data_IF_502600015934
#
_entry.id   IF_502600015934
#
_cell.length_a   1.000
_cell.length_b   1.000
_cell.length_c   1.000
_cell.angle_alpha   90.00
_cell.angle_beta   90.00
_cell.angle_gamma   90.00
#
_symmetry.space_group_name_H-M   'P 1'
#
loop_
_entity.id
_entity.type
_entity.pdbx_description
1 polymer ?
#
# COMPACT_ATOMS: atom_id res chain seq x y z
N UNK A 1 3.01 -7.26 -3.61
CA UNK A 1 1.81 -7.85 -2.39
C UNK A 1 0.29 -7.39 -2.55
N UNK A 2 -0.35 -7.44 -3.88
CA UNK A 2 -1.53 -8.06 -4.20
C UNK A 2 -1.96 -9.43 -4.57
N UNK A 3 -2.56 -10.29 -3.84
CA UNK A 3 -2.64 -11.75 -4.24
C UNK A 3 -3.61 -11.81 -5.43
N UNK A 4 -3.83 -12.66 -6.32
CA UNK A 4 -4.32 -12.51 -8.14
C UNK A 4 -5.04 -13.76 -7.11
N UNK A 5 -6.50 -13.34 -7.48
CA UNK A 5 -7.81 -14.01 -6.94
C UNK A 5 -7.72 -15.44 -8.04
N UNK A 6 -7.51 -16.72 -7.93
CA UNK A 6 -7.53 -18.00 -8.45
C UNK A 6 -7.04 -18.97 -8.87
N UNK A 7 -5.98 -19.28 -8.27
CA UNK A 7 -5.33 -20.45 -8.16
C UNK A 7 -5.94 -21.38 -6.74
N UNK A 8 -6.91 -22.64 -7.33
CA UNK A 8 -7.14 -23.29 -6.07
C UNK A 8 -6.11 -24.57 -5.84
N UNK A 9 -5.16 -24.54 -4.70
CA UNK A 9 -4.01 -25.37 -4.74
C UNK A 9 -3.37 -25.33 -3.47
N UNK A 10 -3.72 -26.47 -2.53
CA UNK A 10 -3.52 -26.50 -1.11
C UNK A 10 -2.59 -27.05 -0.80
N UNK A 11 -1.49 -26.65 -1.52
CA UNK A 11 -0.04 -26.54 -0.54
C UNK A 11 0.87 -25.55 -0.88
N UNK A 12 0.28 -24.28 0.18
CA UNK A 12 1.00 -23.19 0.58
C UNK A 12 1.65 -23.74 2.42
N UNK A 13 2.29 -23.50 2.56
CA UNK A 13 2.84 -24.04 4.00
C UNK A 13 1.92 -22.94 4.87
N UNK A 14 2.13 -23.27 6.25
CA UNK A 14 1.43 -22.69 7.39
C UNK A 14 1.91 -21.40 7.72
N UNK A 15 3.19 -21.02 7.46
CA UNK A 15 4.09 -20.02 7.24
C UNK A 15 3.88 -18.55 6.59
N UNK A 16 2.35 -18.32 6.11
CA UNK A 16 1.97 -17.24 5.06
C UNK A 16 1.85 -16.13 6.10
N UNK A 17 2.28 -15.38 6.29
CA UNK A 17 2.00 -14.19 7.03
C UNK A 17 3.10 -13.61 7.92
N UNK A 18 2.14 -12.98 9.15
CA UNK A 18 2.63 -12.04 10.15
C UNK A 18 3.26 -13.33 11.38
N UNK A 19 4.22 -13.23 12.09
CA UNK A 19 4.42 -14.18 13.18
C UNK A 19 5.70 -13.97 13.91
N UNK A 20 5.15 -13.98 15.04
CA UNK A 20 6.60 -13.84 16.23
C UNK A 20 7.74 -14.42 15.94
N UNK A 21 8.87 -13.77 15.81
CA UNK A 21 10.40 -14.94 16.31
C UNK A 21 11.25 -14.06 17.21
N UNK A 22 11.00 -14.59 18.97
CA UNK A 22 11.61 -13.94 19.71
C UNK A 22 10.79 -13.17 20.09
N UNK A 23 11.31 -11.52 20.27
CA UNK A 23 11.39 -10.50 20.20
C UNK A 23 10.69 -9.38 18.84
N UNK A 24 11.22 -10.13 17.86
CA UNK A 24 10.74 -9.44 16.38
C UNK A 24 9.54 -10.15 15.87
N UNK A 25 8.57 -9.42 15.08
CA UNK A 25 7.55 -9.20 13.96
C UNK A 25 8.35 -9.88 12.71
N UNK A 26 8.34 -11.24 12.16
CA UNK A 26 8.38 -11.64 11.00
C UNK A 26 7.20 -11.74 9.73
N UNK A 27 7.19 -10.94 9.04
CA UNK A 27 6.34 -11.46 7.74
C UNK A 27 6.93 -12.23 6.57
N UNK A 28 6.66 -13.21 6.52
CA UNK A 28 6.52 -14.02 5.28
C UNK A 28 5.65 -13.82 4.08
N UNK A 29 6.08 -14.40 3.02
CA UNK A 29 5.06 -14.22 1.61
C UNK A 29 5.74 -14.84 0.67
N UNK A 30 4.91 -15.79 0.08
CA UNK A 30 5.25 -16.51 -1.51
C UNK A 30 5.27 -15.79 -2.45
N UNK A 31 6.00 -16.31 -3.68
CA UNK A 31 5.71 -15.75 -4.75
C UNK A 31 6.15 -16.69 -5.27
N UNK A 32 5.50 -17.06 -6.82
CA UNK A 32 5.14 -18.18 -7.65
C UNK A 32 6.99 -18.16 -8.54
N UNK A 33 7.29 -19.28 -8.94
CA UNK A 33 8.69 -19.78 -9.70
C UNK A 33 8.36 -18.93 -11.19
N UNK A 34 7.30 -18.78 -11.64
CA UNK A 34 6.76 -18.50 -12.28
C UNK A 34 6.47 -16.34 -12.98
N UNK A 35 6.95 -15.94 -11.82
CA UNK A 35 7.16 -14.47 -11.70
C UNK A 35 8.78 -14.31 -11.36
N UNK A 36 9.70 -15.68 -10.82
CA UNK A 36 10.58 -15.54 -11.01
C UNK A 36 11.71 -15.87 -12.27
N UNK A 37 11.11 -16.40 -13.27
CA UNK A 37 11.80 -17.26 -14.41
C UNK A 37 12.50 -16.28 -15.02
N UNK A 38 12.67 -14.82 -15.20
CA UNK A 38 13.80 -14.24 -15.62
C UNK A 38 14.02 -13.02 -15.50
N UNK A 39 15.30 -11.88 -14.98
CA UNK A 39 15.79 -10.88 -14.88
C UNK A 39 14.27 -9.79 -15.52
N UNK A 40 14.20 -9.85 -16.87
CA UNK A 40 13.25 -9.00 -17.19
C UNK A 40 11.86 -9.01 -16.40
N UNK A 41 11.43 -9.64 -15.87
CA UNK A 41 9.82 -10.55 -15.18
C UNK A 41 10.03 -8.70 -13.94
N UNK A 42 11.24 -9.55 -13.08
CA UNK A 42 11.80 -9.04 -12.09
C UNK A 42 11.97 -7.40 -11.67
N UNK A 43 12.48 -7.03 -13.09
CA UNK A 43 13.36 -5.81 -12.98
C UNK A 43 11.71 -4.97 -13.61
N UNK A 44 10.85 -5.73 -13.98
CA UNK A 44 9.92 -4.60 -14.46
C UNK A 44 8.56 -4.74 -13.51
N UNK A 45 8.82 -5.37 -12.50
CA UNK A 45 7.82 -5.53 -11.41
C UNK A 45 8.44 -4.62 -10.18
N UNK A 46 7.71 -3.90 -10.05
CA UNK A 46 7.47 -2.60 -8.89
C UNK A 46 7.14 -3.38 -7.67
N UNK A 47 6.81 -4.76 -7.50
CA UNK A 47 6.74 -4.83 -5.70
C UNK A 47 7.90 -5.86 -5.64
N UNK A 48 8.46 -6.44 -6.57
CA UNK A 48 9.62 -7.48 -6.67
C UNK A 48 10.76 -6.97 -6.97
N UNK A 49 11.60 -5.74 -7.52
CA UNK A 49 12.54 -5.76 -8.11
C UNK A 49 13.16 -5.01 -6.98
N UNK A 50 12.65 -4.37 -5.83
CA UNK A 50 13.75 -3.85 -4.69
C UNK A 50 14.34 -4.36 -4.20
N UNK A 51 13.41 -5.62 -3.86
CA UNK A 51 13.94 -6.57 -2.97
C UNK A 51 15.61 -7.31 -3.49
N UNK A 52 15.83 -7.52 -4.74
CA UNK A 52 16.75 -8.16 -5.93
C UNK A 52 17.80 -7.15 -6.05
N UNK A 53 17.57 -5.65 -5.28
CA UNK A 53 18.49 -4.49 -5.88
C UNK A 53 19.99 -5.15 -5.41
N UNK A 54 20.44 -5.66 -4.28
CA UNK A 54 21.55 -6.46 -3.38
C UNK A 54 21.53 -8.20 -2.87
N UNK A 55 22.17 -8.30 -3.43
CA UNK A 55 23.22 -9.61 -2.82
C UNK A 55 22.53 -9.99 -1.15
N UNK A 56 23.53 -9.07 -0.49
CA UNK A 56 23.59 -9.32 0.37
C UNK A 56 21.84 -9.75 1.66
N UNK A 57 20.96 -10.11 1.05
CA UNK A 57 19.52 -10.45 1.24
C UNK A 57 19.69 -11.94 1.52
N UNK A 58 20.01 -12.52 0.92
CA UNK A 58 19.68 -13.97 0.33
C UNK A 58 20.54 -14.89 1.73
N UNK A 59 19.06 -15.52 2.40
CA UNK A 59 19.36 -16.13 3.53
C UNK A 59 19.42 -17.67 3.00
N UNK A 60 18.84 -18.32 2.10
CA UNK A 60 19.03 -19.60 1.17
C UNK A 60 19.02 -19.64 0.18
N UNK A 61 20.11 -20.50 -0.93
CA UNK A 61 19.35 -20.24 -2.20
C UNK A 61 19.84 -21.90 -3.01
N UNK A 62 19.25 -23.15 -1.97
CA UNK A 62 19.47 -24.54 -2.63
C UNK A 62 19.81 -24.63 -4.07
N UNK A 63 18.74 -24.03 -5.01
CA UNK A 63 18.70 -24.33 -6.22
C UNK A 63 19.59 -23.34 -7.02
N UNK A 64 20.31 -22.19 -6.53
CA UNK A 64 21.33 -21.80 -7.24
C UNK A 64 20.18 -20.40 -8.48
N UNK A 65 19.23 -20.23 -8.09
CA UNK A 65 17.96 -19.71 -8.89
C UNK A 65 18.26 -18.07 -8.44
N UNK A 66 18.32 -17.48 -7.43
CA UNK A 66 18.46 -16.53 -7.07
C UNK A 66 20.02 -15.95 -6.89
N UNK A 67 21.09 -17.33 -6.73
CA UNK A 67 22.60 -16.73 -7.34
C UNK A 67 22.66 -16.52 -8.91
N UNK A 68 22.16 -16.54 -9.15
CA UNK A 68 22.02 -16.71 -10.99
C UNK A 68 21.08 -15.02 -11.36
N UNK A 69 20.02 -14.70 -10.50
CA UNK A 69 18.98 -13.77 -10.86
C UNK A 69 19.26 -12.76 -10.24
N UNK A 70 19.70 -12.21 -8.60
CA UNK A 70 19.99 -11.18 -8.27
C UNK A 70 21.31 -10.35 -8.49
N UNK A 71 22.27 -11.28 -8.91
CA UNK A 71 23.39 -10.33 -9.86
C UNK A 71 22.77 -9.51 -10.78
N UNK A 72 22.16 -9.99 -11.95
CA UNK A 72 21.69 -9.29 -12.75
C UNK A 72 20.36 -8.06 -12.85
N UNK A 73 19.18 -8.45 -11.77
CA UNK A 73 18.67 -7.70 -11.08
C UNK A 73 19.57 -6.45 -10.38
N UNK A 74 20.27 -6.86 -9.60
CA UNK A 74 20.97 -5.77 -8.90
C UNK A 74 21.34 -4.68 -10.02
N UNK A 75 22.95 -4.86 -10.92
CA UNK A 75 23.12 -4.65 -12.17
C UNK A 75 22.47 -3.66 -12.89
N UNK A 76 21.12 -4.45 -13.20
CA UNK A 76 20.11 -3.71 -14.35
C UNK A 76 19.29 -2.86 -13.30
N UNK A 77 19.41 -2.59 -12.46
CA UNK A 77 18.02 -2.06 -11.09
C UNK A 77 17.79 -0.17 -11.72
N UNK A 78 19.46 -0.16 -12.06
CA UNK A 78 19.07 1.79 -11.71
C UNK A 78 19.06 1.47 -13.81
N UNK A 79 18.85 1.02 -14.47
CA UNK A 79 18.92 1.55 -15.89
C UNK A 79 17.25 1.74 -16.09
N UNK A 80 17.24 3.11 -16.78
CA UNK A 80 16.02 3.88 -17.05
C UNK A 80 15.30 3.24 -17.77
N UNK A 81 15.39 2.21 -18.88
CA UNK A 81 14.32 1.13 -19.46
C UNK A 81 13.52 0.70 -18.19
N UNK A 82 14.40 -0.30 -17.53
CA UNK A 82 13.44 -0.65 -16.05
C UNK A 82 13.14 -0.11 -15.51
N UNK A 83 13.50 1.41 -14.58
CA UNK A 83 12.97 2.40 -14.23
C UNK A 83 11.68 2.25 -14.40
N UNK A 84 11.47 3.45 -16.07
CA UNK A 84 10.67 3.02 -16.46
C UNK A 84 9.44 2.06 -16.77
N UNK A 85 9.61 1.03 -16.78
CA UNK A 85 8.83 -0.54 -16.63
C UNK A 85 8.46 -0.66 -15.56
N UNK A 86 8.77 -0.34 -14.77
CA UNK A 86 8.27 -0.18 -13.05
C UNK A 86 7.36 0.89 -12.49
N UNK A 87 7.56 2.13 -12.97
CA UNK A 87 6.61 3.35 -13.15
C UNK A 87 5.34 2.79 -14.01
N UNK A 88 5.44 2.39 -15.41
CA UNK A 88 4.79 1.84 -16.13
C UNK A 88 3.48 0.78 -15.68
N UNK A 89 3.82 -0.34 -14.56
CA UNK A 89 3.49 -1.14 -13.78
C UNK A 89 3.05 -0.58 -12.63
N UNK A 90 3.27 0.54 -12.01
CA UNK A 90 2.82 1.00 -11.03
C UNK A 90 1.27 1.70 -11.62
N UNK A 91 1.68 2.73 -12.43
CA UNK A 91 0.19 3.30 -13.24
C UNK A 91 -0.46 2.16 -13.72
N UNK A 92 -0.46 1.45 -14.71
CA UNK A 92 -1.20 0.60 -14.50
C UNK A 92 -1.81 -0.24 -13.69
N UNK A 93 -1.20 -0.52 -12.19
CA UNK A 93 -1.95 -0.56 -11.31
C UNK A 93 -2.98 0.05 -10.54
N UNK A 94 -2.49 1.26 -11.05
CA UNK A 94 -3.66 2.85 -10.56
C UNK A 94 -5.11 2.80 -11.02
N UNK A 95 -4.75 1.90 -12.64
CA UNK A 95 -5.84 2.28 -13.70
C UNK A 95 -7.05 0.99 -13.37
N UNK A 96 -6.47 -0.27 -13.29
CA UNK A 96 -7.13 -1.36 -12.56
C UNK A 96 -7.72 -1.67 -11.63
N UNK A 97 -7.03 -0.79 -10.38
CA UNK A 97 -7.97 -0.52 -9.63
C UNK A 97 -9.27 0.52 -9.32
N UNK A 98 -9.35 1.66 -10.30
CA UNK A 98 -10.10 2.53 -10.67
C UNK A 98 -10.90 2.00 -11.20
N UNK A 99 -10.75 0.74 -12.14
CA UNK A 99 -11.55 -0.32 -13.07
C UNK A 99 -12.67 -0.96 -12.03
N UNK A 100 -12.23 -1.61 -11.10
CA UNK A 100 -12.88 -1.78 -10.10
C UNK A 100 -13.58 -1.18 -9.23
N UNK A 101 -13.78 0.27 -9.69
CA UNK A 101 -14.64 1.31 -8.50
C UNK A 101 -16.07 1.41 -8.82
N UNK A 102 -17.11 1.67 -7.76
CA UNK A 102 -18.63 1.10 -7.76
C UNK A 102 -19.10 -0.38 -8.32
N UNK A 103 -18.80 -1.35 -8.38
CA UNK A 103 -19.31 -2.42 -8.52
C UNK A 103 -20.16 -3.02 -7.27
N UNK A 104 -20.86 -3.94 -7.43
CA UNK A 104 -21.89 -4.34 -6.27
C UNK A 104 -21.29 -4.87 -5.13
N UNK A 105 -20.12 -4.46 -4.72
CA UNK A 105 -19.22 -4.95 -3.49
C UNK A 105 -19.43 -4.34 -2.20
N UNK A 106 -19.47 -4.56 -0.96
CA UNK A 106 -20.28 -3.59 -0.10
C UNK A 106 -18.82 -2.64 0.42
N UNK A 107 -20.00 -1.40 0.57
CA UNK A 107 -19.04 -0.09 1.03
C UNK A 107 -17.10 -0.24 1.46
N UNK A 108 -16.72 -0.81 2.32
CA UNK A 108 -15.81 -1.30 2.73
C UNK A 108 -14.55 -1.71 1.69
N UNK A 109 -15.33 -2.32 1.41
CA UNK A 109 -14.09 -3.22 -0.24
C UNK A 109 -14.20 -1.84 -1.29
N UNK A 110 -15.32 -1.33 -1.13
CA UNK A 110 -15.20 0.20 -2.60
C UNK A 110 -13.91 1.13 -2.01
N UNK A 111 -14.49 1.61 -0.86
CA UNK A 111 -13.23 2.32 -0.01
C UNK A 111 -11.82 2.17 -0.53
N UNK A 112 -11.86 0.27 -0.29
CA UNK A 112 -10.06 0.00 -0.20
C UNK A 112 -10.21 0.03 -1.64
N UNK A 113 -10.44 -0.54 -2.84
CA UNK A 113 -10.27 -0.19 -4.25
C UNK A 113 -10.04 1.19 -4.38
N UNK A 114 -10.58 2.25 -3.80
CA UNK A 114 -10.20 3.61 -4.28
C UNK A 114 -8.45 4.25 -3.37
N UNK A 115 -8.50 4.15 -1.79
CA UNK A 115 -7.52 4.09 -1.35
C UNK A 115 -6.07 4.03 -1.85
N UNK A 116 -6.00 2.42 -1.84
CA UNK A 116 -4.74 2.12 -2.99
C UNK A 116 -4.64 2.53 -3.92
N UNK A 117 -5.01 2.74 -5.08
CA UNK A 117 -4.88 3.80 -6.41
C UNK A 117 -4.76 4.87 -5.72
N UNK A 118 -4.73 5.39 -5.17
CA UNK A 118 -4.89 6.90 -4.46
C UNK A 118 -2.82 6.81 -3.80
N UNK A 119 -3.25 5.18 -2.72
CA UNK A 119 -1.81 5.50 -2.40
C UNK A 119 -0.79 5.20 -2.91
N UNK A 120 -0.88 4.42 -4.28
CA UNK A 120 0.22 3.84 -4.85
C UNK A 120 1.20 5.03 -5.94
N UNK A 121 -0.11 6.30 -5.99
CA UNK A 121 0.47 7.65 -6.81
C UNK A 121 1.90 7.83 -6.28
N UNK A 122 2.02 7.21 -4.82
CA UNK A 122 3.66 7.69 -3.95
C UNK A 122 4.26 6.75 -4.50
N UNK A 123 3.65 5.63 -4.85
CA UNK A 123 5.24 4.48 -5.45
C UNK A 123 5.87 4.91 -6.66
N UNK A 124 4.73 5.49 -7.48
CA UNK A 124 4.94 5.80 -9.08
C UNK A 124 6.59 6.69 -8.94
N UNK A 125 6.29 8.01 -7.73
CA UNK A 125 7.24 9.06 -7.50
C UNK A 125 8.25 8.39 -6.77
N UNK A 126 8.96 7.36 -6.03
CA UNK A 126 9.61 6.94 -5.24
C UNK A 126 10.52 5.61 -6.19
N UNK A 127 9.68 5.29 -7.05
CA UNK A 127 10.31 4.32 -8.17
C UNK A 127 11.38 5.22 -8.87
N UNK A 128 10.57 6.66 -10.06
CA UNK A 128 11.19 7.38 -10.19
C UNK A 128 12.67 7.78 -9.77
N UNK A 129 12.37 8.04 -8.62
CA UNK A 129 13.98 8.42 -7.49
C UNK A 129 14.60 7.58 -7.23
N UNK A 130 13.98 6.18 -7.39
CA UNK A 130 14.98 5.21 -6.99
C UNK A 130 14.92 5.17 -5.82
N UNK A 131 13.82 5.19 -5.06
CA UNK A 131 13.59 4.52 -3.41
C UNK A 131 12.93 3.39 -3.42
N UNK A 132 13.00 2.99 -2.25
CA UNK A 132 12.39 1.74 -2.13
C UNK A 132 10.72 2.18 -1.65
N UNK A 133 9.36 1.68 -2.07
CA UNK A 133 8.67 2.29 -1.57
C UNK A 133 7.81 1.69 -0.87
N UNK A 134 8.88 1.78 0.82
CA UNK A 134 8.16 1.54 1.80
C UNK A 134 6.68 1.43 1.92
N UNK A 135 5.69 0.29 1.86
CA UNK A 135 4.62 0.43 2.00
C UNK A 135 3.92 1.54 3.43
N UNK A 136 4.55 1.57 4.79
CA UNK A 136 4.14 2.21 5.30
C UNK A 136 4.35 3.59 5.75
N UNK A 137 5.81 4.17 5.10
CA UNK A 137 6.07 5.76 4.78
C UNK A 137 5.80 6.62 3.94
N UNK A 138 5.31 5.42 2.86
CA UNK A 138 5.26 6.15 1.59
C UNK A 138 4.97 7.37 1.48
N UNK A 139 4.27 8.43 2.11
CA UNK A 139 3.98 9.83 1.69
C UNK A 139 5.33 10.50 2.71
N UNK A 140 5.48 9.67 3.37
CA UNK A 140 6.80 10.56 3.87
C UNK A 140 8.07 10.66 3.08
N UNK A 141 8.20 9.58 2.38
CA UNK A 141 9.13 9.28 2.05
C UNK A 141 9.61 9.89 0.43
N UNK A 142 8.28 10.08 0.06
CA UNK A 142 7.70 11.04 -1.52
C UNK A 142 8.00 12.58 -1.05
N UNK A 143 7.35 13.16 0.42
CA UNK A 143 7.50 14.69 0.75
C UNK A 143 9.14 14.91 0.63
N UNK A 144 10.02 13.77 1.61
CA UNK A 144 11.15 13.92 1.42
C UNK A 144 11.71 13.75 -0.48
N UNK A 145 11.43 13.07 -1.11
CA UNK A 145 12.03 12.95 -2.60
C UNK A 145 11.30 14.34 -3.00
N UNK A 146 10.35 14.58 -3.17
CA UNK A 146 10.12 15.31 -3.59
C UNK A 146 10.36 17.20 -3.59
N UNK A 147 10.91 16.97 -1.79
CA UNK A 147 11.76 18.57 -1.69
C UNK A 147 12.69 18.58 -1.93
N UNK A 148 13.61 17.33 -2.48
CA UNK A 148 14.98 16.99 -3.19
C UNK A 148 14.83 17.32 -4.28
N UNK A 149 13.99 17.27 -5.38
CA UNK A 149 13.41 17.95 -6.79
C UNK A 149 12.79 19.45 -6.54
N UNK A 150 12.69 19.88 -6.00
CA UNK A 150 11.79 21.29 -5.55
C UNK A 150 10.54 21.12 -6.10
N UNK A 151 9.73 20.03 -5.53
CA UNK A 151 8.61 19.84 -6.21
C UNK A 151 7.70 19.64 -5.06
N UNK A 152 7.92 20.34 -4.24
CA UNK A 152 6.87 20.08 -3.15
C UNK A 152 5.79 20.40 -3.05
N UNK A 153 4.81 21.43 -3.83
CA UNK A 153 3.60 21.37 -4.63
C UNK A 153 2.87 20.52 -4.32
N UNK A 154 3.43 19.22 -5.37
CA UNK A 154 2.64 17.97 -5.86
C UNK A 154 2.78 17.48 -4.66
N UNK A 155 2.86 17.37 -3.53
CA UNK A 155 2.92 16.70 -2.19
C UNK A 155 1.64 17.39 -1.55
N UNK A 156 1.05 18.61 -2.11
CA UNK A 156 -0.15 19.31 -1.07
C UNK A 156 -1.11 18.44 -1.45
N UNK A 157 -0.66 18.43 -3.30
CA UNK A 157 -1.72 17.60 -4.24
C UNK A 157 -2.37 15.94 -4.06
N UNK A 158 -0.90 15.54 -3.51
CA UNK A 158 -0.95 13.95 -3.25
C UNK A 158 -2.71 13.72 -2.12
N UNK A 159 -1.72 14.82 -0.55
CA UNK A 159 -2.49 15.10 0.11
C UNK A 159 -4.09 15.38 -0.32
N UNK A 160 -4.09 15.79 -0.99
CA UNK A 160 -5.30 16.40 -1.61
C UNK A 160 -6.33 15.22 -2.27
N UNK A 161 -5.72 14.17 -2.87
CA UNK A 161 -6.20 13.15 -3.32
C UNK A 161 -6.83 12.15 -2.93
N UNK A 162 -6.00 12.03 -1.26
CA UNK A 162 -6.57 11.02 0.11
C UNK A 162 -7.53 11.87 0.79
N UNK A 163 -8.01 13.12 0.74
CA UNK A 163 -8.67 13.91 1.17
C UNK A 163 -8.12 14.69 2.77
N UNK A 164 -7.14 14.74 2.95
CA UNK A 164 -6.35 14.72 4.40
C UNK A 164 -5.56 16.04 4.47
N UNK A 165 -5.91 16.88 3.10
CA UNK A 165 -4.68 17.97 2.97
C UNK A 165 -4.81 18.48 4.34
N UNK A 166 -6.07 18.83 5.09
CA UNK A 166 -6.60 19.63 5.83
C UNK A 166 -6.82 19.02 7.15
N UNK A 167 -6.53 17.75 6.99
CA UNK A 167 -6.67 17.01 8.44
C UNK A 167 -5.43 17.72 9.75
N UNK A 168 -6.05 18.12 10.82
CA UNK A 168 -5.39 18.48 12.01
C UNK A 168 -4.96 16.88 12.91
N UNK A 169 -3.88 17.53 13.73
CA UNK A 169 -3.62 15.82 14.54
C UNK A 169 -4.21 15.84 15.63
N UNK A 170 -4.88 16.23 16.05
CA UNK A 170 -5.97 15.75 17.16
C UNK A 170 -7.18 15.14 16.70
N UNK A 171 -7.57 15.98 15.39
CA UNK A 171 -8.62 14.62 14.60
C UNK A 171 -8.09 13.35 13.91
N UNK A 172 -7.08 13.27 13.31
CA UNK A 172 -6.83 12.01 13.19
C UNK A 172 -6.00 10.95 14.35
N UNK A 173 -5.70 10.82 15.60
CA UNK A 173 -5.58 10.70 16.29
C UNK A 173 -7.12 10.28 17.19
N UNK A 174 -8.29 11.17 17.02
CA UNK A 174 -9.73 11.03 17.27
C UNK A 174 -9.99 9.23 16.93
N UNK A 175 -9.45 9.47 15.00
CA UNK A 175 -9.84 8.47 14.60
C UNK A 175 -9.01 7.07 14.46
N UNK A 176 -7.90 7.40 14.71
CA UNK A 176 -6.78 6.01 15.74
C UNK A 176 -7.20 5.44 16.38
N UNK A 177 -7.82 6.35 17.55
CA UNK A 177 -8.70 5.50 18.70
C UNK A 177 -9.68 5.02 18.90
N UNK A 178 -10.91 5.59 17.56
CA UNK A 178 -12.11 4.93 17.30
C UNK A 178 -11.60 3.64 16.18
N UNK A 179 -10.58 3.82 15.55
CA UNK A 179 -9.97 2.72 15.03
C UNK A 179 -9.33 1.43 15.83
N UNK A 180 -8.70 1.80 17.13
CA UNK A 180 -7.71 0.87 17.89
C UNK A 180 -9.08 -0.17 18.57
N UNK A 181 -10.64 0.50 18.98
CA UNK A 181 -11.37 -0.11 19.59
C UNK A 181 -12.28 -1.27 18.98
N UNK A 182 -12.37 -1.00 17.12
CA UNK A 182 -12.51 -1.85 16.26
C UNK A 182 -11.97 -2.51 15.68
N UNK A 183 -10.46 -2.32 15.59
CA UNK A 183 -9.43 -3.32 15.41
C UNK A 183 -9.44 -4.90 16.28
N UNK A 184 -9.65 -4.19 18.33
CA UNK A 184 -9.50 -4.85 18.63
C UNK A 184 -10.67 -6.04 18.47
N UNK A 185 -11.81 -5.50 18.37
CA UNK A 185 -13.60 -6.50 18.16
C UNK A 185 -13.38 -7.22 16.98
N UNK A 186 -12.53 -7.10 15.88
CA UNK A 186 -11.89 -8.11 15.05
C UNK A 186 -10.95 -8.56 14.83
N UNK A 187 -10.05 -8.16 16.25
CA UNK A 187 -8.53 -8.99 16.10
C UNK A 187 -9.28 -10.94 15.97
N UNK A 188 -8.99 -11.30 15.40
CA UNK A 188 -8.77 -12.68 15.74
C UNK A 188 -10.21 -13.51 14.64
N UNK A 189 -10.86 -12.37 14.41
CA UNK A 189 -11.72 -13.04 13.93
C UNK A 189 -12.14 -13.48 12.67
N UNK A 190 -11.27 -13.27 11.64
CA UNK A 190 -11.05 -13.43 10.39
C UNK A 190 -11.89 -15.16 9.91
N UNK A 191 -12.38 -15.80 9.59
CA UNK A 191 -12.55 -17.11 9.02
C UNK A 191 -12.18 -17.82 8.01
N UNK A 192 -12.74 -16.83 6.67
CA UNK A 192 -12.83 -16.29 5.68
C UNK A 192 -11.70 -16.14 5.03
N UNK A 193 -11.13 -17.06 3.86
CA UNK A 193 -9.85 -16.54 3.21
C UNK A 193 -9.84 -14.95 2.39
N UNK A 194 -9.65 -14.38 3.60
CA UNK A 194 -9.49 -12.48 3.54
C UNK A 194 -7.89 -12.17 3.57
N UNK A 195 -7.32 -11.76 1.98
CA UNK A 195 -5.93 -11.69 1.77
C UNK A 195 -4.85 -10.99 3.08
N UNK A 196 -5.75 -9.88 3.82
CA UNK A 196 -5.25 -9.15 4.86
C UNK A 196 -5.67 -9.98 6.43
N UNK A 197 -6.15 -10.98 6.35
CA UNK A 197 -6.07 -11.78 8.03
C UNK A 197 -5.18 -11.59 8.75
N UNK A 198 -3.80 -11.62 8.48
CA UNK A 198 -2.67 -11.59 9.30
C UNK A 198 -2.27 -10.17 9.44
N UNK A 199 -3.13 -9.35 9.36
CA UNK A 199 -2.79 -7.69 9.54
C UNK A 199 -3.67 -7.61 10.70
N UNK A 200 -4.83 -8.64 11.08
CA UNK A 200 -5.66 -8.49 12.02
C UNK A 200 -5.55 -9.15 13.15
N UNK A 201 -4.33 -9.52 13.78
CA UNK A 201 -4.17 -10.22 14.64
C UNK A 201 -3.26 -9.47 15.74
N UNK A 202 -3.21 -10.08 16.83
CA UNK A 202 -2.73 -9.48 17.87
C UNK A 202 -1.44 -8.91 17.88
N UNK A 203 -0.44 -9.91 17.24
CA UNK A 203 0.65 -9.69 16.24
C UNK A 203 1.19 -8.54 15.37
N UNK A 204 0.05 -8.22 14.78
CA UNK A 204 -0.47 -6.80 13.41
C UNK A 204 -0.65 -6.20 14.40
N UNK A 205 -1.28 -6.20 15.68
CA UNK A 205 -1.52 -4.90 16.24
C UNK A 205 -0.65 -3.93 16.47
N UNK A 206 0.41 -3.96 17.05
CA UNK A 206 1.58 -2.99 16.75
C UNK A 206 1.32 -2.18 15.53
N UNK A 207 1.64 -2.85 14.53
CA UNK A 207 2.43 -2.59 13.44
C UNK A 207 1.18 -1.42 12.68
N UNK A 208 -0.24 -2.01 13.33
CA UNK A 208 -1.57 -1.09 12.65
C UNK A 208 -1.32 0.17 13.34
N UNK A 209 -1.77 -0.04 14.55
CA UNK A 209 -2.09 0.92 15.75
C UNK A 209 -0.91 1.85 15.83
N UNK A 210 0.09 1.09 16.80
CA UNK A 210 1.30 1.95 17.02
C UNK A 210 1.95 3.18 16.19
N UNK A 211 1.82 2.25 14.72
CA UNK A 211 3.06 2.54 13.77
C UNK A 211 2.14 4.02 12.92
N UNK A 212 0.40 3.82 13.16
CA UNK A 212 -0.11 5.18 13.17
C UNK A 212 0.06 6.02 14.19
N UNK A 213 0.30 5.65 15.59
CA UNK A 213 0.26 6.30 16.72
C UNK A 213 1.67 7.29 16.57
N UNK A 214 2.58 6.70 16.30
CA UNK A 214 4.09 7.23 16.07
C UNK A 214 4.13 8.14 14.84
N UNK A 215 3.27 7.83 13.79
CA UNK A 215 3.39 8.92 12.83
C UNK A 215 2.39 10.49 13.31
N UNK A 216 1.41 10.06 13.46
CA UNK A 216 0.64 11.45 14.61
C UNK A 216 1.77 12.42 15.68
N UNK A 217 2.25 11.40 16.33
CA UNK A 217 2.90 12.04 17.65
C UNK A 217 4.10 12.73 16.86
N UNK A 218 4.65 12.42 16.35
CA UNK A 218 6.20 13.05 15.28
C UNK A 218 5.65 14.41 14.46
N UNK A 219 4.69 14.30 14.40
CA UNK A 219 3.50 15.43 13.28
C UNK A 219 3.33 15.31 12.05
N UNK A 220 3.38 13.60 11.42
CA UNK A 220 3.51 13.24 10.10
C UNK A 220 1.82 12.39 10.37
N UNK A 221 1.11 13.33 10.42
CA UNK A 221 -0.53 12.89 11.36
C UNK A 221 -1.42 12.72 9.80
N UNK A 222 -0.81 13.40 8.89
CA UNK A 222 -1.88 13.18 7.45
C UNK A 222 -1.32 12.01 6.49
N UNK A 223 -0.14 11.38 7.13
CA UNK A 223 0.42 10.70 6.04
C UNK A 223 -0.13 9.69 6.72
N UNK A 224 -0.59 9.13 8.37
CA UNK A 224 -1.26 8.03 9.06
C UNK A 224 -2.79 7.82 8.50
N UNK A 225 -3.14 8.97 7.95
CA UNK A 225 -4.26 8.52 7.52
C UNK A 225 -5.00 7.47 6.49
N UNK A 226 -3.79 7.34 5.64
CA UNK A 226 -3.47 6.24 5.01
C UNK A 226 -4.10 4.93 5.46
N UNK A 227 -3.41 4.88 5.91
CA UNK A 227 -3.44 3.38 6.91
C UNK A 227 -4.71 3.27 8.13
N UNK A 228 -5.32 4.14 8.69
CA UNK A 228 -6.42 4.48 9.91
C UNK A 228 -7.55 4.22 8.53
N UNK A 229 -7.64 4.58 6.98
CA UNK A 229 -8.43 4.18 6.62
C UNK A 229 -8.20 2.95 6.05
N UNK A 230 -7.19 1.92 5.69
CA UNK A 230 -7.36 1.14 5.30
C UNK A 230 -7.48 0.01 6.25
N UNK A 231 -6.88 0.28 7.60
CA UNK A 231 -7.10 -0.60 8.45
C UNK A 231 -8.46 -1.06 8.93
N UNK A 232 -9.05 0.46 8.88
CA UNK A 232 -11.28 0.61 9.63
C UNK A 232 -11.34 -0.29 8.45
N UNK A 233 -11.23 -0.07 7.01
CA UNK A 233 -11.75 -0.79 5.83
C UNK A 233 -11.72 -2.10 6.28
N UNK A 234 -10.41 -2.64 6.42
CA UNK A 234 -9.95 -4.23 6.28
C UNK A 234 -10.74 -4.61 7.75
N UNK A 235 -11.19 -4.09 8.83
CA UNK A 235 -11.59 -4.97 9.79
C UNK A 235 -13.22 -4.86 9.57
N UNK A 236 -13.90 -4.10 8.94
CA UNK A 236 -15.17 -3.98 8.55
C UNK A 236 -15.34 -4.97 7.39
N UNK A 237 -14.45 -4.80 6.46
CA UNK A 237 -14.44 -6.21 5.75
C UNK A 237 -14.82 -7.31 6.10
N UNK A 238 -13.77 -7.79 7.18
CA UNK A 238 -13.81 -9.03 7.83
C UNK A 238 -15.17 -9.23 9.00
N UNK A 239 -15.49 -7.70 10.09
CA UNK A 239 -16.75 -8.39 10.50
C UNK A 239 -18.28 -8.65 9.75
N UNK A 240 -18.20 -7.46 8.34
CA UNK A 240 -19.23 -8.16 7.78
C UNK A 240 -19.68 -9.43 7.11
N UNK A 241 -18.47 -9.61 6.90
CA UNK A 241 -18.39 -11.57 6.06
C UNK A 241 -18.16 -12.49 7.28
N UNK A 242 -17.37 -12.20 8.18
CA UNK A 242 -17.46 -13.33 9.22
C UNK A 242 -18.03 -13.12 10.43
N UNK A 243 -18.82 -12.62 10.77
CA UNK A 243 -19.98 -12.10 12.10
C UNK A 243 -20.72 -11.33 11.66
N UNK A 244 -21.92 -11.72 11.04
CA UNK A 244 -23.45 -11.21 9.93
C UNK A 244 -23.85 -10.62 11.99
N UNK A 245 -24.48 -11.16 13.09
CA UNK A 245 -25.20 -11.23 13.41
C UNK A 245 -24.05 -9.78 14.93
N UNK A 246 -23.44 -9.20 14.02
CA UNK A 246 -22.69 -8.55 15.51
C UNK A 246 -23.32 -7.21 15.77
N UNK A 247 -23.66 -6.26 16.36
CA UNK A 247 -24.55 -5.30 16.68
C UNK A 247 -23.44 -4.19 16.09
N UNK A 248 -23.16 -3.51 15.15
CA UNK A 248 -22.18 -2.83 14.34
C UNK A 248 -22.55 -1.03 14.27
N UNK A 249 -23.40 -1.25 14.78
CA UNK A 249 -23.81 1.03 14.61
C UNK A 249 -22.80 1.68 14.39
N UNK A 250 -22.11 1.88 16.18
CA UNK A 250 -21.06 2.26 16.39
C UNK A 250 -19.79 2.19 16.03
N UNK A 251 -19.47 0.91 15.30
CA UNK A 251 -18.38 0.53 13.96
C UNK A 251 -18.47 1.46 13.37
N UNK A 252 -19.60 1.79 12.77
CA UNK A 252 -19.91 2.27 10.98
C UNK A 252 -20.07 3.78 11.21
N UNK A 253 -20.42 3.86 12.67
CA UNK A 253 -20.22 5.85 13.00
C UNK A 253 -19.32 6.14 12.77
N UNK A 254 -17.92 5.61 13.09
CA UNK A 254 -16.83 6.35 13.50
C UNK A 254 -16.17 6.25 11.91
N UNK A 255 -16.63 4.98 11.17
CA UNK A 255 -15.79 4.91 9.72
C UNK A 255 -16.16 6.24 8.85
N UNK A 256 -17.65 6.20 8.48
CA UNK A 256 -18.47 7.46 8.32
C UNK A 256 -18.11 8.73 8.10
N UNK A 257 -17.63 8.58 10.12
CA UNK A 257 -17.19 10.24 10.24
C UNK A 257 -15.87 10.41 9.65
N UNK A 258 -14.71 9.39 9.66
CA UNK A 258 -13.76 9.75 8.91
C UNK A 258 -13.76 9.66 7.53
N UNK A 259 -14.62 9.15 6.81
CA UNK A 259 -14.68 9.41 5.29
C UNK A 259 -15.51 10.26 5.48
N UNK A 260 -16.26 11.00 6.44
CA UNK A 260 -16.99 12.25 5.94
C UNK A 260 -15.75 13.56 5.93
N UNK A 261 -15.13 13.45 7.04
CA UNK A 261 -13.98 14.68 7.02
C UNK A 261 -12.97 14.01 5.37
N UNK A 262 -12.95 13.10 4.84
CA UNK A 262 -12.20 12.76 3.87
C UNK A 262 -13.29 13.08 2.33
N UNK A 263 -14.49 13.66 2.72
CA UNK A 263 -15.18 13.96 2.11
C UNK A 263 -16.00 12.72 0.78
N UNK A 264 -16.04 11.69 1.57
CA UNK A 264 -16.42 10.83 1.34
C UNK A 264 -17.92 10.19 2.02
N UNK A 265 -19.10 10.63 1.39
CA UNK A 265 -20.44 10.11 2.51
C UNK A 265 -21.01 8.72 1.76
N UNK A 266 -20.76 8.47 0.26
CA UNK A 266 -21.29 7.94 -0.81
C UNK A 266 -20.42 6.97 -2.20
N UNK A 267 -20.95 6.11 -2.21
CA UNK A 267 -20.10 5.17 -3.64
C UNK A 267 -20.08 6.33 -4.72
N UNK A 268 -20.91 6.99 -4.93
CA UNK A 268 -20.94 8.34 -6.03
C UNK A 268 -19.76 9.50 -5.79
N UNK A 269 -19.10 9.59 -4.42
CA UNK A 269 -17.87 10.35 -4.03
C UNK A 269 -17.19 9.77 -4.56
N UNK A 270 -16.75 8.66 -4.20
CA UNK A 270 -15.78 7.33 -4.61
C UNK A 270 -15.43 7.39 -6.01
N UNK A 271 -16.64 7.49 -6.61
CA UNK A 271 -16.36 7.19 -8.41
C UNK A 271 -15.86 8.77 -8.66
N UNK A 272 -16.34 9.87 -8.23
CA UNK A 272 -15.84 11.06 -8.07
C UNK A 272 -14.46 11.23 -7.88
N UNK A 273 -13.72 10.59 -6.60
CA UNK A 273 -12.05 10.42 -6.41
C UNK A 273 -11.81 9.77 -7.23
N UNK A 274 -12.31 9.09 -7.79
CA UNK A 274 -11.87 8.08 -8.98
C UNK A 274 -11.23 8.43 -10.56
N UNK A 275 -12.66 9.92 -10.73
CA UNK A 275 -12.15 10.42 -11.94
C UNK A 275 -11.03 11.62 -11.56
N UNK A 276 -10.92 12.28 -10.61
CA UNK A 276 -10.41 12.76 -9.41
C UNK A 276 -8.59 12.87 -9.74
N UNK A 277 -8.33 11.06 -9.54
CA UNK A 277 -7.23 10.54 -9.73
C UNK A 277 -6.48 10.44 -10.95
N UNK A 278 -7.98 9.85 -12.16
CA UNK A 278 -7.67 9.72 -13.60
C UNK A 278 -7.38 10.96 -14.17
N UNK A 279 -7.86 11.86 -13.58
CA UNK A 279 -7.20 13.03 -14.61
C UNK A 279 -6.05 13.59 -13.87
N UNK A 280 -5.81 13.74 -12.73
CA UNK A 280 -4.15 13.83 -12.34
C UNK A 280 -2.89 12.72 -13.19
N UNK A 281 -3.33 11.43 -13.08
CA UNK A 281 -2.21 10.48 -13.52
C UNK A 281 -1.56 11.05 -14.50
N UNK A 282 -1.92 12.15 -15.94
CA UNK A 282 -0.97 12.62 -17.20
C UNK A 282 0.26 13.06 -15.99
N UNK A 283 -0.04 14.76 -15.44
CA UNK A 283 0.96 15.51 -14.11
C UNK A 283 1.88 14.23 -13.14
N UNK A 284 1.48 13.26 -12.46
CA UNK A 284 1.86 12.59 -11.73
C UNK A 284 2.75 12.19 -12.83
N UNK A 285 2.73 11.43 -14.34
CA UNK A 285 3.90 10.82 -15.32
C UNK A 285 4.85 11.66 -15.62
N UNK A 286 3.86 13.01 -15.67
CA UNK A 286 4.90 14.33 -15.80
C UNK A 286 6.38 14.29 -15.19
N UNK A 287 5.74 14.44 -13.93
CA UNK A 287 6.87 14.92 -13.23
C UNK A 287 7.91 13.41 -12.62
N UNK A 288 7.46 12.81 -13.01
CA UNK A 288 7.91 10.95 -12.64
C UNK A 288 8.72 11.01 -13.59
N UNK A 289 8.83 11.39 -15.23
CA UNK A 289 9.83 11.66 -15.92
C UNK A 289 11.17 12.51 -15.77
N UNK A 290 10.60 13.46 -15.25
CA UNK A 290 11.38 14.59 -14.66
C UNK A 290 12.36 14.21 -14.03
N UNK A 291 11.77 13.64 -12.73
CA UNK A 291 12.27 12.86 -11.74
C UNK A 291 13.75 12.03 -11.90
N UNK A 292 12.93 11.08 -13.24
CA UNK A 292 14.04 10.16 -14.03
C UNK A 292 14.92 10.92 -14.83
N UNK A 293 14.82 11.78 -15.30
CA UNK A 293 15.56 12.69 -16.37
C UNK A 293 16.64 13.30 -15.30
N UNK A 294 16.41 13.98 -13.94
CA UNK A 294 17.37 14.71 -13.28
C UNK A 294 17.87 13.69 -12.25
N UNK A 295 17.72 12.34 -12.19
CA UNK A 295 18.60 11.65 -11.12
C UNK A 295 19.54 11.03 -11.73
N UNK A 296 20.62 11.53 -11.01
CA UNK A 296 22.07 11.04 -12.08
C UNK A 296 21.85 9.47 -11.55
N UNK A 297 21.61 8.89 -10.86
CA UNK A 297 22.04 7.15 -10.24
C UNK A 297 21.02 6.59 -11.68
N UNK A 298 19.77 7.44 -12.00
CA UNK A 298 19.21 6.60 -12.91
C UNK A 298 20.65 6.81 -14.43
N UNK A 299 20.58 5.51 -15.34
CA UNK A 299 21.38 5.32 -15.90
C UNK A 299 20.87 4.99 -17.35
N UNK A 300 21.30 5.68 -18.41
CA UNK A 300 21.01 5.75 -19.76
C UNK A 300 21.02 3.74 -20.46
#
# INVERSE_FOLDING_TARGET
VHDRPGESGSDLPEASGKFRYGDVVLEASWIADSDLRSPDLVLGNYHLAGSFRSTDHILADPAGVLGELVPVVSREYVRQIWVTRRVDHAMSKIGGGLESLGGAAPFPQQVLSWVFPVGVTTHVLLLAGLRNATVRQRYVAVRELLTGYNRLPLYGELLGLLGCAEMSPARAAQHLDALATLFDAATGKATSRFPFASDLTEVGRPIAIDGSRDLIARGDHREAVFWIVVTYARCLAVLHTDLPDLDREAFDDGFRALLGDLGIGSTRDLRRRGAELTAFLPRLRAVADEIMVENPDVHA
#
